data_IF_324350241979
#
_entry.id   IF_324350241979
#
_cell.length_a   1.000
_cell.length_b   1.000
_cell.length_c   1.000
_cell.angle_alpha   90.00
_cell.angle_beta   90.00
_cell.angle_gamma   90.00
#
_symmetry.space_group_name_H-M   'P 1'
#
loop_
_entity.id
_entity.type
_entity.pdbx_description
1 polymer ?
#
# COMPACT_ATOMS: atom_id res chain seq x y z
N UNK A 1 43.03 3.88 33.13
CA UNK A 1 41.97 4.77 32.16
C UNK A 1 41.55 4.18 30.72
N UNK A 2 40.15 3.52 31.11
CA UNK A 2 39.68 3.05 29.73
C UNK A 2 38.59 3.67 29.54
N UNK A 3 38.70 3.81 27.82
CA UNK A 3 38.40 4.70 26.61
C UNK A 3 37.04 3.99 26.44
N UNK A 4 36.18 4.76 26.81
CA UNK A 4 34.36 4.22 26.40
C UNK A 4 34.70 3.77 24.53
N UNK A 5 34.50 2.68 24.35
CA UNK A 5 34.07 2.46 23.06
C UNK A 5 32.33 2.79 23.05
N UNK A 6 31.98 3.59 21.79
CA UNK A 6 31.02 3.94 21.69
C UNK A 6 30.01 2.51 21.26
N UNK A 7 28.53 1.99 22.14
CA UNK A 7 28.17 1.04 21.72
C UNK A 7 26.84 1.34 20.36
N UNK A 8 27.27 1.00 19.53
CA UNK A 8 26.30 1.16 18.32
C UNK A 8 26.81 2.01 16.80
N UNK A 9 27.58 1.14 16.05
CA UNK A 9 27.33 1.25 14.77
C UNK A 9 25.99 0.75 14.63
N UNK A 10 25.11 1.58 13.68
CA UNK A 10 24.07 0.96 13.15
C UNK A 10 24.43 1.12 11.66
N UNK A 11 24.23 -0.23 11.25
CA UNK A 11 24.49 -0.39 9.84
C UNK A 11 23.36 0.17 9.31
N UNK A 12 23.88 1.05 7.99
CA UNK A 12 23.05 1.52 7.48
C UNK A 12 22.18 0.83 6.34
N UNK A 13 22.49 -0.53 6.16
CA UNK A 13 21.92 -1.47 5.34
C UNK A 13 20.83 -1.81 6.12
N UNK A 14 20.67 -2.39 7.19
CA UNK A 14 19.56 -2.40 8.66
C UNK A 14 18.37 -1.37 8.87
N UNK A 15 19.44 0.03 8.86
CA UNK A 15 18.37 1.38 8.93
C UNK A 15 17.57 1.32 7.43
N UNK A 16 18.13 1.03 6.09
CA UNK A 16 17.19 1.26 5.09
C UNK A 16 16.43 0.40 4.73
N UNK A 17 16.11 -0.62 5.62
CA UNK A 17 15.62 -2.22 5.63
C UNK A 17 13.89 -2.22 6.64
N UNK A 18 14.62 -0.93 7.55
CA UNK A 18 14.06 -1.21 9.01
C UNK A 18 12.53 -0.40 8.17
N UNK A 19 11.26 -0.69 8.24
CA UNK A 19 10.03 -0.68 8.22
C UNK A 19 9.67 0.16 9.31
N UNK A 20 9.34 1.13 8.93
CA UNK A 20 8.63 2.43 10.24
C UNK A 20 7.35 2.05 10.76
N UNK A 21 7.13 2.65 11.75
CA UNK A 21 5.82 2.05 11.78
C UNK A 21 4.80 2.92 10.94
N UNK A 22 4.91 4.03 10.65
CA UNK A 22 4.33 4.43 9.44
C UNK A 22 4.47 3.63 8.18
N UNK A 23 5.22 3.02 7.41
CA UNK A 23 4.83 2.36 6.85
C UNK A 23 4.15 1.29 6.86
N UNK A 24 4.11 0.42 8.36
CA UNK A 24 3.01 -0.64 8.19
C UNK A 24 1.99 0.16 8.52
N UNK A 25 1.49 1.11 9.23
CA UNK A 25 0.26 1.60 9.10
C UNK A 25 -0.11 2.13 7.69
N UNK A 26 0.46 2.44 6.63
CA UNK A 26 0.82 3.02 5.42
C UNK A 26 -0.06 1.02 4.27
N UNK A 27 1.13 0.31 4.81
CA UNK A 27 0.81 -1.61 4.31
C UNK A 27 -0.92 -1.84 4.66
N UNK A 28 -1.09 -1.38 6.02
CA UNK A 28 -2.43 -2.39 6.68
C UNK A 28 -3.41 -1.43 5.54
N UNK A 29 -3.61 -0.15 5.25
CA UNK A 29 -4.21 0.94 4.69
C UNK A 29 -4.56 0.74 3.43
N UNK A 30 -3.28 0.07 2.83
CA UNK A 30 -3.36 -0.68 1.30
C UNK A 30 -4.31 -1.91 1.49
N UNK A 31 -3.80 -2.36 2.02
CA UNK A 31 -4.37 -3.96 2.29
C UNK A 31 -5.77 -3.89 2.51
N UNK A 32 -6.72 -3.00 3.20
CA UNK A 32 -8.06 -2.74 3.84
C UNK A 32 -8.70 -1.88 2.14
N UNK A 33 -7.63 -1.24 1.41
CA UNK A 33 -8.54 -0.76 -0.08
C UNK A 33 -8.31 -2.34 -1.40
N UNK A 34 -7.68 -2.75 -1.33
CA UNK A 34 -7.56 -3.83 -1.83
C UNK A 34 -8.98 -4.76 -1.53
N UNK A 35 -8.91 -4.77 0.10
CA UNK A 35 -9.94 -5.86 0.40
C UNK A 35 -11.54 -4.77 -0.27
N UNK A 36 -11.29 -3.58 0.19
CA UNK A 36 -12.20 -2.74 -0.07
C UNK A 36 -12.92 -3.46 -1.85
N UNK A 37 -11.75 -3.13 -2.54
CA UNK A 37 -12.19 -3.31 -3.97
C UNK A 37 -13.07 -4.56 -4.56
N UNK A 38 -12.10 -5.77 -3.94
CA UNK A 38 -12.49 -6.80 -3.85
C UNK A 38 -12.00 -7.53 -5.31
N UNK A 39 -13.28 -8.52 -6.14
CA UNK A 39 -12.54 -9.19 -6.74
C UNK A 39 -13.55 -8.59 -8.17
N UNK A 40 -14.12 -6.97 -7.52
CA UNK A 40 -14.94 -6.55 -8.83
C UNK A 40 -14.04 -5.62 -9.21
N UNK A 41 -14.45 -5.09 -10.23
CA UNK A 41 -13.80 -3.35 -10.74
C UNK A 41 -14.89 -2.35 -9.71
N UNK A 42 -14.53 -0.96 -9.55
CA UNK A 42 -15.71 0.12 -8.77
C UNK A 42 -15.34 0.95 -9.48
N UNK A 43 -16.39 1.79 -9.74
CA UNK A 43 -16.67 3.02 -10.38
C UNK A 43 -15.46 4.23 -9.86
N UNK A 44 -14.29 4.48 -10.77
CA UNK A 44 -13.10 5.55 -10.32
C UNK A 44 -13.65 6.97 -9.67
N UNK A 45 -14.67 7.42 -10.02
CA UNK A 45 -15.38 8.65 -8.71
C UNK A 45 -15.71 7.81 -7.41
N UNK A 46 -16.30 6.60 -6.87
CA UNK A 46 -16.88 5.77 -6.01
C UNK A 46 -15.46 5.85 -5.22
N UNK A 47 -14.28 5.19 -5.77
CA UNK A 47 -12.62 5.42 -5.86
C UNK A 47 -12.13 6.38 -5.07
N UNK A 48 -12.56 7.44 -5.56
CA UNK A 48 -11.69 8.81 -5.46
C UNK A 48 -12.62 9.48 -4.67
N UNK A 49 -13.75 9.23 -3.63
CA UNK A 49 -14.63 9.96 -3.02
C UNK A 49 -14.41 8.85 -1.43
N UNK A 50 -14.23 7.76 -1.60
CA UNK A 50 -14.03 7.03 -0.29
C UNK A 50 -12.70 6.92 -0.02
N UNK A 51 -11.82 7.03 -0.93
CA UNK A 51 -10.46 6.90 0.03
C UNK A 51 -9.69 8.27 -0.66
N UNK A 52 -10.25 9.06 -0.40
CA UNK A 52 -9.72 10.56 -0.77
C UNK A 52 -9.33 10.89 0.63
N UNK A 53 -8.23 11.08 0.87
CA UNK A 53 -7.24 11.82 1.92
C UNK A 53 -6.48 13.00 1.21
N UNK A 54 -6.47 13.89 2.13
CA UNK A 54 -6.22 15.40 2.45
C UNK A 54 -4.82 14.82 2.90
N UNK A 55 -4.14 14.01 3.13
CA UNK A 55 -2.86 14.12 4.14
C UNK A 55 -1.87 13.89 3.06
N UNK A 56 -0.45 15.20 3.13
CA UNK A 56 0.51 15.45 2.51
C UNK A 56 1.34 14.33 2.28
N UNK A 57 2.18 13.19 2.61
CA UNK A 57 3.13 12.57 2.31
C UNK A 57 2.55 11.45 1.87
N UNK A 58 1.77 10.80 1.39
CA UNK A 58 1.11 9.82 -0.09
C UNK A 58 0.10 9.04 0.17
N UNK A 59 -1.04 9.52 -0.76
CA UNK A 59 -2.60 8.99 0.11
C UNK A 59 -2.50 7.65 -0.31
N UNK A 60 -3.02 6.42 0.53
CA UNK A 60 -2.98 4.76 0.15
C UNK A 60 -2.87 4.28 -1.07
N UNK A 61 -4.06 5.11 -1.89
CA UNK A 61 -4.32 4.72 -3.25
C UNK A 61 -3.42 4.70 -4.40
N UNK A 62 -2.98 5.89 -4.05
CA UNK A 62 -1.41 6.13 -4.76
C UNK A 62 -0.46 5.08 -4.63
N UNK A 63 -0.26 5.28 -3.58
CA UNK A 63 0.65 4.13 -3.19
C UNK A 63 0.80 2.91 -3.94
N UNK A 64 -0.75 2.32 -3.65
CA UNK A 64 -1.06 0.46 -4.17
C UNK A 64 -1.33 1.11 -5.30
N UNK A 65 -1.55 1.84 -6.03
CA UNK A 65 -1.34 2.07 -7.83
C UNK A 65 -0.09 2.00 -8.18
N UNK A 66 0.98 2.75 -7.30
CA UNK A 66 2.57 3.20 -7.78
C UNK A 66 3.11 1.65 -7.37
N UNK A 67 2.92 0.73 -6.37
CA UNK A 67 2.99 -0.45 -6.70
C UNK A 67 2.26 -1.54 -7.00
N UNK A 68 1.78 -1.36 -8.47
CA UNK A 68 1.14 -1.83 -9.46
C UNK A 68 -0.25 -2.71 -8.71
N UNK A 69 -0.76 -2.63 -7.87
CA UNK A 69 -1.99 -3.03 -7.33
C UNK A 69 -3.19 -2.99 -7.62
N UNK A 70 -3.56 -1.88 -8.32
CA UNK A 70 -4.89 -1.08 -8.83
C UNK A 70 -4.06 -1.35 -10.72
N UNK A 71 -5.49 -1.74 -10.95
CA UNK A 71 -6.38 -1.54 -12.78
C UNK A 71 -6.84 -0.41 -12.89
N UNK A 72 -6.63 0.24 -13.49
CA UNK A 72 -7.29 1.76 -14.52
C UNK A 72 -8.27 0.86 -15.59
N UNK A 73 -8.95 0.57 -16.39
CA UNK A 73 -9.74 0.65 -17.35
C UNK A 73 -10.98 2.09 -17.66
N UNK A 74 -11.07 2.02 -18.38
CA UNK A 74 -11.82 2.99 -19.39
C UNK A 74 -12.68 2.78 -20.96
N UNK A 75 -13.55 1.46 -20.59
CA UNK A 75 -14.40 1.61 -21.96
C UNK A 75 -14.65 2.26 -22.57
N UNK A 76 -15.27 2.53 -23.89
CA UNK A 76 -15.90 3.74 -24.63
C UNK A 76 -16.70 4.05 -24.12
N UNK A 77 -17.46 5.04 -23.86
CA UNK A 77 -18.96 5.50 -23.76
C UNK A 77 -19.54 4.98 -22.16
N UNK A 78 -18.17 4.49 -21.05
CA UNK A 78 -18.15 3.91 -19.60
C UNK A 78 -17.61 4.90 -18.77
N UNK A 79 -18.23 4.71 -17.74
CA UNK A 79 -17.27 5.31 -16.00
C UNK A 79 -15.85 4.68 -16.36
N UNK A 80 -14.74 5.55 -15.99
CA UNK A 80 -13.43 4.51 -15.83
C UNK A 80 -13.74 3.77 -14.44
N UNK A 81 -13.18 2.70 -14.61
CA UNK A 81 -13.09 1.72 -13.40
C UNK A 81 -12.12 1.34 -12.91
N UNK A 82 -11.69 0.93 -11.52
CA UNK A 82 -10.64 0.76 -10.66
C UNK A 82 -10.58 -1.33 -10.63
N UNK A 83 -9.73 -1.94 -10.72
CA UNK A 83 -10.16 -3.31 -10.06
C UNK A 83 -8.54 -3.58 -9.82
N UNK A 84 -8.51 -4.67 -8.91
CA UNK A 84 -7.37 -5.13 -8.62
C UNK A 84 -6.33 -5.70 -9.85
N UNK A 85 -4.98 -5.40 -10.13
CA UNK A 85 -4.15 -6.04 -10.67
C UNK A 85 -3.99 -7.75 -10.58
N UNK A 86 -3.32 -8.40 -10.91
CA UNK A 86 -2.63 -10.09 -10.87
C UNK A 86 -2.34 -9.59 -9.59
N UNK A 87 -1.14 -8.67 -9.89
CA UNK A 87 -0.56 -8.30 -8.42
C UNK A 87 -1.42 -8.23 -7.08
N UNK A 88 -2.16 -7.68 -6.90
CA UNK A 88 -3.14 -6.83 -5.77
C UNK A 88 -3.46 -8.03 -5.46
N UNK A 89 -3.76 -8.51 -5.94
CA UNK A 89 -4.85 -9.80 -5.90
C UNK A 89 -4.47 -10.73 -4.81
N UNK A 90 -2.54 -11.11 -5.57
CA UNK A 90 -1.95 -12.02 -4.93
C UNK A 90 -1.24 -11.55 -3.43
N UNK A 91 -1.06 -10.59 -3.54
CA UNK A 91 -0.98 -9.79 -2.64
C UNK A 91 -1.57 -10.19 -1.53
N UNK A 92 -2.83 -9.29 -1.52
CA UNK A 92 -4.00 -9.17 -0.56
C UNK A 92 -4.04 -11.04 -0.40
N UNK A 93 -4.32 -12.26 -1.21
CA UNK A 93 -4.56 -13.04 -0.51
C UNK A 93 -3.08 -13.79 -0.12
N UNK A 94 -2.15 -13.47 -0.06
CA UNK A 94 -0.58 -13.61 0.39
C UNK A 94 -0.78 -13.26 2.10
N UNK A 95 -1.42 -12.22 2.26
CA UNK A 95 -1.41 -11.59 3.59
C UNK A 95 -2.96 -12.23 4.58
N UNK A 96 -4.02 -12.50 3.78
CA UNK A 96 -5.18 -12.82 4.33
C UNK A 96 -4.61 -14.84 4.93
N UNK A 97 -3.56 -15.45 4.03
CA UNK A 97 -2.52 -16.69 4.81
C UNK A 97 -2.04 -16.62 6.06
N UNK A 98 -1.68 -15.55 6.01
CA UNK A 98 -0.45 -15.22 7.54
C UNK A 98 -1.33 -14.46 8.29
N UNK A 99 -2.22 -15.54 9.40
CA UNK A 99 -2.62 -14.75 10.72
C UNK A 99 -1.64 -14.46 11.15
N UNK A 100 -1.94 -12.69 11.99
CA UNK A 100 -0.48 -12.48 12.89
C UNK A 100 -0.73 -13.44 14.20
#
# INVERSE_FOLDING_TARGET
MRRGQPIHVVNPEVLARARTPGDDAVEALILDLLEWIGSGARPYGEVMEAWRTSCPRLPVREEAGARGYLERTHAPGGVAEVSLSEAGAAHLRARRKTPG
#
